data_IF_892021367111
#
_entry.id   IF_892021367111
#
_cell.length_a   1.000
_cell.length_b   1.000
_cell.length_c   1.000
_cell.angle_alpha   90.00
_cell.angle_beta   90.00
_cell.angle_gamma   90.00
#
_symmetry.space_group_name_H-M   'P 1'
#
loop_
_entity.id
_entity.type
_entity.pdbx_description
1 polymer ?
#
# COMPACT_ATOMS: atom_id res chain seq x y z
N UNK A 1 16.20 52.44 -46.76
CA UNK A 1 15.89 50.85 -46.67
C UNK A 1 15.23 51.20 -45.14
N UNK A 2 14.05 51.26 -45.03
CA UNK A 2 13.44 51.27 -43.89
C UNK A 2 12.60 49.55 -43.57
N UNK A 3 13.14 49.65 -41.74
CA UNK A 3 12.71 48.38 -41.10
C UNK A 3 11.51 49.26 -40.32
N UNK A 4 10.37 48.78 -40.81
CA UNK A 4 8.97 49.13 -39.70
C UNK A 4 8.92 48.56 -38.25
N UNK A 5 8.39 49.32 -37.86
CA UNK A 5 8.14 48.44 -36.17
C UNK A 5 6.44 47.94 -36.38
N UNK A 6 6.03 47.06 -36.00
CA UNK A 6 5.14 46.07 -36.24
C UNK A 6 4.91 46.34 -34.80
N UNK A 7 3.84 46.92 -34.13
CA UNK A 7 2.85 46.81 -33.41
C UNK A 7 1.87 45.45 -33.15
N UNK A 8 2.45 44.17 -32.12
CA UNK A 8 1.27 43.48 -31.47
C UNK A 8 -0.20 43.83 -30.57
N UNK A 9 -0.95 43.95 -31.14
CA UNK A 9 -2.07 44.33 -30.06
C UNK A 9 -2.54 43.17 -29.90
N UNK A 10 -2.57 43.03 -27.88
CA UNK A 10 -2.71 41.70 -27.39
C UNK A 10 -4.45 42.54 -27.21
N UNK A 11 -5.49 41.69 -27.57
CA UNK A 11 -6.80 41.56 -27.27
C UNK A 11 -6.78 40.89 -26.01
N UNK A 12 -7.64 41.85 -25.14
CA UNK A 12 -8.17 41.83 -23.90
C UNK A 12 -8.83 40.40 -24.02
N UNK A 13 -8.32 38.82 -23.30
CA UNK A 13 -9.67 38.26 -23.07
C UNK A 13 -9.93 38.34 -21.17
N UNK A 14 -10.70 38.81 -21.29
CA UNK A 14 -11.04 39.19 -19.31
C UNK A 14 -11.86 37.21 -19.31
N UNK A 15 -10.79 36.05 -18.84
CA UNK A 15 -11.17 35.19 -18.07
C UNK A 15 -12.19 36.01 -17.14
N UNK A 16 -13.51 35.42 -17.32
CA UNK A 16 -13.73 34.92 -15.48
C UNK A 16 -13.14 34.13 -14.90
N UNK A 17 -12.36 34.61 -13.66
CA UNK A 17 -12.10 33.94 -12.98
C UNK A 17 -13.30 33.83 -11.81
N UNK A 18 -14.22 32.48 -11.86
CA UNK A 18 -14.97 32.04 -10.99
C UNK A 18 -14.30 31.73 -9.22
N UNK A 19 -14.62 32.54 -8.85
CA UNK A 19 -13.78 32.58 -7.46
C UNK A 19 -14.36 31.24 -6.99
N UNK A 20 -13.47 30.13 -6.83
CA UNK A 20 -13.58 28.97 -5.63
C UNK A 20 -13.14 29.72 -4.59
N UNK A 21 -14.02 29.88 -3.38
CA UNK A 21 -13.44 30.11 -2.53
C UNK A 21 -13.62 28.49 -1.88
N UNK A 22 -11.78 28.33 -1.53
CA UNK A 22 -11.33 27.50 -0.87
C UNK A 22 -11.31 27.71 0.88
N UNK A 23 -12.62 26.95 1.09
CA UNK A 23 -12.54 27.05 2.62
C UNK A 23 -11.34 26.48 3.23
N UNK A 24 -11.03 27.42 3.83
CA UNK A 24 -9.37 26.46 4.56
C UNK A 24 -10.31 26.02 5.42
N UNK A 25 -10.25 24.28 5.27
CA UNK A 25 -10.42 23.65 6.07
C UNK A 25 -9.63 23.88 7.35
N UNK A 26 -10.31 24.30 8.70
CA UNK A 26 -9.76 24.37 10.12
C UNK A 26 -8.71 22.98 10.22
N UNK A 27 -7.66 23.12 10.72
CA UNK A 27 -6.79 21.97 11.03
C UNK A 27 -7.72 21.34 12.09
N UNK A 28 -8.05 19.99 11.83
CA UNK A 28 -9.13 18.85 12.51
C UNK A 28 -7.99 19.22 13.92
N UNK A 29 -8.50 19.69 14.73
CA UNK A 29 -7.82 19.35 16.33
C UNK A 29 -7.89 17.72 16.96
N UNK A 30 -6.22 17.82 16.52
CA UNK A 30 -5.71 16.14 16.83
C UNK A 30 -5.26 15.39 15.85
N UNK A 31 -4.76 15.99 14.63
CA UNK A 31 -4.45 14.96 13.61
C UNK A 31 -2.72 15.40 13.65
N UNK A 32 -1.92 13.83 13.92
CA UNK A 32 -0.74 13.55 13.80
C UNK A 32 -0.59 14.24 12.31
N UNK A 33 0.79 14.53 12.13
CA UNK A 33 1.40 15.27 10.85
C UNK A 33 2.87 14.59 11.05
N UNK A 34 3.53 13.55 9.99
CA UNK A 34 5.01 13.30 10.03
C UNK A 34 5.59 15.17 8.79
N UNK A 35 6.01 15.66 9.93
CA UNK A 35 7.11 17.10 8.71
C UNK A 35 8.46 16.21 8.77
N UNK A 36 8.73 16.93 7.42
CA UNK A 36 9.80 16.27 6.63
C UNK A 36 11.03 17.29 6.81
N UNK A 37 12.40 17.49 7.21
CA UNK A 37 13.42 18.59 7.28
C UNK A 37 14.29 17.70 6.90
N UNK A 38 15.29 18.26 5.60
CA UNK A 38 16.29 18.35 5.45
C UNK A 38 17.36 19.61 6.34
N UNK A 39 17.85 18.90 6.82
CA UNK A 39 18.74 19.35 7.81
C UNK A 39 20.32 19.75 7.06
N UNK A 40 20.59 20.53 7.09
CA UNK A 40 21.93 21.54 6.55
C UNK A 40 22.76 21.68 7.51
N UNK A 41 23.89 21.91 7.84
CA UNK A 41 25.19 22.09 8.29
C UNK A 41 25.85 23.80 7.89
N UNK A 42 26.25 24.34 8.48
CA UNK A 42 26.86 25.51 7.68
C UNK A 42 27.58 26.09 7.14
N UNK A 43 28.48 24.75 6.81
CA UNK A 43 29.46 24.21 6.11
C UNK A 43 28.99 23.86 4.84
N UNK A 44 28.01 23.18 4.92
CA UNK A 44 27.37 22.84 3.24
C UNK A 44 26.37 23.21 2.56
N UNK A 45 26.17 23.17 1.30
CA UNK A 45 25.05 23.58 0.75
C UNK A 45 23.84 22.91 0.66
N UNK A 46 23.06 22.80 -0.35
CA UNK A 46 21.83 21.68 -0.47
C UNK A 46 21.69 21.94 -1.79
N UNK A 47 20.56 21.04 -2.62
CA UNK A 47 20.73 21.28 -3.86
C UNK A 47 18.50 20.64 -4.28
N UNK A 48 18.20 21.51 -5.07
CA UNK A 48 17.20 20.95 -5.36
C UNK A 48 16.71 19.43 -5.44
N UNK A 49 17.67 18.79 -5.93
CA UNK A 49 17.17 17.02 -6.49
C UNK A 49 17.57 16.40 -4.71
N UNK A 50 18.47 17.12 -3.79
CA UNK A 50 18.09 16.39 -2.56
C UNK A 50 16.67 16.37 -1.62
N UNK A 51 15.98 17.45 -2.20
CA UNK A 51 14.85 18.20 -1.81
C UNK A 51 13.13 17.11 -2.37
N UNK A 52 13.90 17.09 -3.74
CA UNK A 52 12.92 15.88 -4.71
C UNK A 52 12.85 14.57 -4.35
N UNK A 53 14.11 14.34 -3.99
CA UNK A 53 14.43 12.86 -4.01
C UNK A 53 13.81 12.59 -2.34
N UNK A 54 13.88 12.85 -1.20
CA UNK A 54 13.45 13.03 -0.08
C UNK A 54 11.83 13.65 -0.27
N UNK A 55 11.56 14.07 -0.72
CA UNK A 55 9.36 13.79 -0.83
C UNK A 55 9.49 13.29 -1.90
N UNK A 56 9.96 12.56 -2.67
CA UNK A 56 9.55 11.24 -3.38
C UNK A 56 9.97 9.83 -2.23
N UNK A 57 10.76 10.05 -1.54
CA UNK A 57 10.99 8.64 -0.81
C UNK A 57 9.77 9.03 0.59
N UNK A 58 9.78 10.18 0.78
CA UNK A 58 8.09 10.06 2.01
C UNK A 58 7.32 9.80 1.06
N UNK A 59 6.34 9.98 0.44
CA UNK A 59 5.39 9.11 -0.43
C UNK A 59 5.22 7.95 -0.87
N UNK A 60 6.87 7.83 -0.88
CA UNK A 60 7.16 6.14 -1.36
C UNK A 60 6.51 5.38 -0.33
N UNK A 61 7.63 5.88 0.70
CA UNK A 61 7.41 5.08 2.31
C UNK A 61 6.09 4.90 2.85
N UNK A 62 5.51 6.55 2.35
CA UNK A 62 3.87 6.51 3.29
C UNK A 62 3.29 5.55 2.86
N UNK A 63 3.06 5.34 1.18
CA UNK A 63 2.35 4.07 0.15
C UNK A 63 2.78 2.47 0.83
N UNK A 64 4.32 2.54 1.12
CA UNK A 64 4.65 1.24 1.92
C UNK A 64 3.79 1.23 3.02
N UNK A 65 3.90 2.03 4.20
CA UNK A 65 3.11 1.79 5.26
C UNK A 65 1.70 1.61 5.03
N UNK A 66 0.89 1.80 3.93
CA UNK A 66 -0.40 2.20 3.74
C UNK A 66 -0.53 0.75 3.26
N UNK A 67 -0.02 0.25 2.23
CA UNK A 67 0.02 -1.42 2.06
C UNK A 67 0.43 -2.31 3.25
N UNK A 68 0.98 -2.05 3.84
CA UNK A 68 1.72 -3.04 4.92
C UNK A 68 0.92 -2.94 6.43
N UNK A 69 -0.12 -2.21 6.55
CA UNK A 69 -0.89 -1.84 7.47
C UNK A 69 -2.32 -2.38 7.23
N UNK A 70 -2.43 -3.00 5.81
CA UNK A 70 -4.08 -2.76 5.04
C UNK A 70 -4.69 -1.53 5.45
N UNK A 71 -4.22 -0.14 4.98
CA UNK A 71 -4.88 0.69 4.47
C UNK A 71 -4.80 2.16 5.69
N UNK A 72 -3.67 1.56 6.26
CA UNK A 72 -3.17 2.17 7.70
C UNK A 72 -1.98 3.36 7.14
N UNK A 73 -1.78 4.63 7.64
CA UNK A 73 -0.76 5.13 6.85
C UNK A 73 -0.51 6.28 7.51
N UNK A 74 0.84 7.18 7.64
CA UNK A 74 0.76 8.67 8.26
C UNK A 74 0.37 9.84 7.25
N UNK A 75 0.14 11.11 7.80
CA UNK A 75 -0.25 11.84 7.27
C UNK A 75 0.79 12.85 7.10
N UNK A 76 0.92 13.04 5.58
CA UNK A 76 2.29 14.42 5.25
C UNK A 76 1.22 15.38 5.42
N UNK A 77 1.88 16.74 5.33
CA UNK A 77 1.26 18.54 5.38
C UNK A 77 1.03 18.52 4.02
N UNK A 78 -0.11 19.38 3.41
CA UNK A 78 -0.86 19.23 2.72
C UNK A 78 -1.15 20.89 2.37
N UNK A 79 -0.33 21.77 1.53
CA UNK A 79 0.88 21.06 0.61
C UNK A 79 1.91 20.27 1.44
N UNK A 80 2.73 19.22 0.07
CA UNK A 80 3.81 18.73 0.67
C UNK A 80 5.50 19.13 0.41
N UNK A 81 5.70 19.65 1.96
CA UNK A 81 7.25 20.67 1.72
C UNK A 81 8.05 19.77 2.37
N UNK A 82 9.08 19.56 1.98
CA UNK A 82 10.47 19.45 2.70
C UNK A 82 10.63 20.45 3.45
N UNK A 83 10.80 20.85 4.13
CA UNK A 83 11.27 22.00 5.05
C UNK A 83 13.15 22.09 5.12
N UNK A 84 13.40 23.06 4.83
CA UNK A 84 15.51 23.03 4.63
C UNK A 84 15.70 23.72 6.38
N UNK A 85 16.06 22.74 7.09
CA UNK A 85 16.55 23.69 8.19
C UNK A 85 18.32 24.24 8.09
N UNK A 86 18.68 25.25 8.13
CA UNK A 86 20.40 26.04 8.22
C UNK A 86 20.68 25.29 9.64
N UNK A 87 21.59 24.83 9.81
CA UNK A 87 22.25 24.90 11.03
C UNK A 87 23.03 25.92 11.46
N UNK A 88 22.91 25.94 12.62
CA UNK A 88 24.00 26.94 13.29
C UNK A 88 25.51 26.94 13.46
N UNK A 89 25.57 25.78 13.27
CA UNK A 89 27.05 25.43 13.62
C UNK A 89 27.29 24.36 12.30
N UNK A 90 29.19 24.20 12.40
CA UNK A 90 29.55 23.16 10.62
C UNK A 90 29.58 21.70 11.42
N UNK A 91 29.23 20.71 10.39
CA UNK A 91 29.13 19.31 10.59
C UNK A 91 30.13 19.37 11.55
N UNK A 92 31.22 19.37 11.48
CA UNK A 92 32.25 18.76 12.72
C UNK A 92 31.54 18.81 13.96
N UNK A 93 30.95 19.76 14.26
CA UNK A 93 30.46 19.95 15.72
C UNK A 93 29.10 18.84 16.02
N UNK A 94 28.42 18.43 15.02
CA UNK A 94 27.27 17.55 15.37
C UNK A 94 28.44 16.33 15.67
N UNK A 95 29.34 16.05 14.85
CA UNK A 95 29.98 14.86 14.77
C UNK A 95 30.02 13.50 16.01
N UNK A 96 29.71 12.36 15.72
CA UNK A 96 29.01 11.52 16.40
C UNK A 96 27.76 11.72 17.95
N UNK A 97 27.22 12.90 17.93
CA UNK A 97 26.14 13.66 18.58
C UNK A 97 25.56 14.08 17.59
N UNK A 98 25.01 14.04 16.76
CA UNK A 98 23.78 14.39 16.23
C UNK A 98 22.33 14.40 16.85
N UNK A 99 21.62 13.36 17.11
CA UNK A 99 21.33 13.72 18.14
C UNK A 99 21.13 14.43 19.41
N UNK A 100 21.88 14.12 20.15
CA UNK A 100 22.11 15.13 21.35
C UNK A 100 22.20 16.82 21.47
N UNK A 101 23.11 17.13 20.04
CA UNK A 101 23.12 18.69 19.63
C UNK A 101 21.88 18.88 18.58
N UNK A 102 21.83 18.60 17.75
CA UNK A 102 20.89 18.95 16.59
C UNK A 102 19.28 19.24 17.20
N UNK A 103 19.03 18.12 18.18
CA UNK A 103 17.46 18.33 18.18
C UNK A 103 17.62 19.50 19.10
N UNK A 104 18.27 19.66 20.30
CA UNK A 104 17.73 20.93 20.80
C UNK A 104 18.21 22.67 20.27
N UNK A 105 18.68 22.57 19.13
CA UNK A 105 18.94 23.51 18.64
C UNK A 105 17.80 23.17 17.52
N UNK A 106 16.97 22.36 16.89
CA UNK A 106 15.97 22.48 15.92
C UNK A 106 14.77 23.04 16.84
N UNK A 107 14.60 22.30 18.30
CA UNK A 107 13.78 23.58 19.21
C UNK A 107 14.02 25.01 19.41
N UNK A 108 15.11 25.15 19.75
CA UNK A 108 15.75 26.47 20.08
C UNK A 108 15.18 27.49 19.02
N UNK A 109 15.19 26.89 17.86
CA UNK A 109 14.71 27.65 16.70
C UNK A 109 13.37 27.34 16.25
N UNK A 110 12.25 26.75 17.55
CA UNK A 110 10.91 27.00 17.50
C UNK A 110 10.01 26.05 16.23
N UNK A 111 11.65 24.38 16.17
CA UNK A 111 10.75 23.30 15.22
C UNK A 111 9.64 22.67 16.61
N UNK A 112 8.78 22.13 16.62
CA UNK A 112 8.13 21.29 17.57
C UNK A 112 8.22 19.77 17.53
N UNK A 113 10.10 19.43 18.27
CA UNK A 113 10.35 17.90 17.68
C UNK A 113 9.43 17.55 18.98
N UNK A 114 9.11 17.78 19.79
CA UNK A 114 8.82 17.22 21.48
C UNK A 114 7.09 17.23 21.76
N UNK A 115 6.60 17.74 20.22
CA UNK A 115 5.30 19.02 20.99
C UNK A 115 4.08 17.43 19.99
N UNK A 116 3.46 17.18 20.80
CA UNK A 116 2.08 15.86 20.24
C UNK A 116 1.44 16.50 18.98
N UNK A 117 1.04 16.02 17.95
CA UNK A 117 1.00 15.88 16.89
C UNK A 117 1.83 15.86 15.96
N UNK A 118 2.80 15.82 16.18
CA UNK A 118 4.30 16.31 15.40
C UNK A 118 5.24 15.08 15.52
N UNK A 119 5.41 14.49 14.59
CA UNK A 119 6.58 13.24 14.01
C UNK A 119 7.37 14.13 13.30
N UNK A 120 8.86 13.84 13.32
CA UNK A 120 9.76 14.58 12.51
C UNK A 120 10.57 13.55 11.85
N UNK A 121 10.28 13.54 10.49
CA UNK A 121 11.59 12.68 9.30
C UNK A 121 12.99 13.58 8.69
N UNK A 122 13.27 13.26 9.55
CA UNK A 122 14.62 14.36 9.74
C UNK A 122 16.19 13.78 8.22
N UNK A 123 16.08 14.39 7.54
CA UNK A 123 16.96 13.75 6.81
C UNK A 123 18.56 14.80 6.92
N UNK A 124 19.61 14.10 6.87
CA UNK A 124 20.77 15.29 7.57
C UNK A 124 21.69 15.26 6.75
N UNK A 125 22.12 15.95 5.88
CA UNK A 125 22.95 15.95 4.96
C UNK A 125 24.49 16.37 5.87
N UNK A 126 25.90 15.36 5.16
CA UNK A 126 27.15 15.45 5.68
C UNK A 126 27.50 14.25 6.87
N UNK A 127 26.81 13.83 7.02
CA UNK A 127 27.11 12.29 8.17
C UNK A 127 28.40 11.92 8.11
N UNK A 128 28.54 11.48 6.89
CA UNK A 128 29.81 10.82 6.26
C UNK A 128 29.12 9.19 6.24
N UNK A 129 30.52 8.64 6.11
CA UNK A 129 30.63 7.26 5.59
C UNK A 129 29.42 5.78 6.17
N UNK A 130 29.61 6.17 7.81
CA UNK A 130 28.50 5.36 8.28
C UNK A 130 27.46 5.48 7.81
N UNK A 131 26.56 6.35 7.82
CA UNK A 131 25.38 6.96 7.53
C UNK A 131 24.54 6.97 9.11
N UNK A 132 23.33 7.61 8.90
CA UNK A 132 22.92 7.59 10.58
C UNK A 132 21.45 7.28 10.44
N UNK A 133 20.63 6.40 11.48
CA UNK A 133 20.10 5.93 11.43
C UNK A 133 19.22 5.77 13.19
N UNK A 134 18.42 6.83 13.61
CA UNK A 134 17.95 7.26 14.96
C UNK A 134 16.81 7.21 14.94
N UNK A 135 16.04 7.09 15.64
CA UNK A 135 14.73 6.71 15.75
C UNK A 135 13.82 6.78 17.38
N UNK A 136 12.80 7.34 17.43
CA UNK A 136 11.96 7.08 18.78
C UNK A 136 10.67 7.92 18.89
N UNK A 137 9.82 7.66 19.38
CA UNK A 137 8.39 7.99 19.83
C UNK A 137 8.76 8.28 21.34
N UNK A 138 7.80 9.56 21.66
CA UNK A 138 7.25 10.31 22.50
C UNK A 138 5.79 10.84 22.77
N UNK A 139 5.37 11.66 23.75
CA UNK A 139 4.12 11.84 23.46
C UNK A 139 2.52 11.05 23.70
N UNK A 140 3.23 9.59 24.04
CA UNK A 140 2.35 8.47 23.96
C UNK A 140 2.30 8.33 22.54
N UNK A 141 3.03 8.11 21.72
CA UNK A 141 3.09 7.85 20.31
C UNK A 141 2.54 8.63 19.55
N UNK A 142 2.26 10.06 19.80
CA UNK A 142 1.52 11.20 18.94
C UNK A 142 2.96 12.60 18.94
N UNK A 143 3.90 12.28 19.60
CA UNK A 143 5.31 12.74 18.25
C UNK A 143 6.26 11.71 18.83
N UNK A 144 7.29 12.11 17.59
CA UNK A 144 8.73 11.21 17.40
C UNK A 144 9.27 12.13 16.72
N UNK A 145 10.62 11.06 16.58
CA UNK A 145 11.50 11.19 15.82
C UNK A 145 12.45 10.35 14.69
N UNK A 146 12.51 10.53 13.37
CA UNK A 146 13.30 9.49 12.82
C UNK A 146 14.01 10.18 11.96
N UNK A 147 15.68 10.47 12.21
CA UNK A 147 16.45 10.69 11.37
C UNK A 147 17.15 9.40 10.62
N UNK A 148 17.78 9.85 9.29
CA UNK A 148 18.49 9.17 8.45
C UNK A 148 19.64 10.16 7.80
N UNK A 149 20.08 9.70 6.85
CA UNK A 149 21.68 10.35 6.44
C UNK A 149 21.21 10.98 5.09
N UNK A 150 20.99 11.63 4.21
CA UNK A 150 21.29 12.22 2.65
C UNK A 150 22.04 11.50 1.70
N UNK A 151 23.59 10.86 2.53
CA UNK A 151 24.24 10.51 2.15
C UNK A 151 24.10 9.15 1.55
N UNK A 152 23.29 8.39 2.17
CA UNK A 152 22.51 6.96 2.06
C UNK A 152 22.16 7.07 0.23
N UNK A 153 21.88 8.47 -0.18
CA UNK A 153 21.58 7.82 -1.49
C UNK A 153 23.33 8.08 -2.42
N UNK A 154 23.55 6.97 -3.08
CA UNK A 154 24.41 7.17 -4.42
C UNK A 154 24.47 8.35 -5.00
N UNK A 155 23.50 8.86 -5.66
CA UNK A 155 23.65 10.13 -5.99
C UNK A 155 24.63 11.38 -5.44
N UNK A 156 24.66 11.67 -3.53
CA UNK A 156 24.55 12.45 -3.06
C UNK A 156 25.98 12.09 -2.33
N UNK A 157 26.74 11.07 -2.36
CA UNK A 157 28.00 10.22 -2.18
C UNK A 157 28.18 10.30 -3.18
N UNK A 158 29.46 10.88 -3.95
CA UNK A 158 30.40 10.59 -4.45
C UNK A 158 31.92 9.76 -4.44
N UNK A 159 31.64 8.81 -3.40
CA UNK A 159 32.98 8.48 -2.62
C UNK A 159 33.26 8.81 -1.78
N UNK A 160 33.13 10.33 -1.67
CA UNK A 160 33.29 10.86 -0.31
C UNK A 160 33.25 10.17 1.13
N UNK A 161 32.28 9.54 1.41
CA UNK A 161 31.51 8.98 2.75
C UNK A 161 31.44 8.20 2.73
N UNK A 162 30.87 7.62 1.71
CA UNK A 162 30.70 5.69 1.73
C UNK A 162 31.85 5.23 0.34
N UNK A 163 32.74 4.42 1.07
CA UNK A 163 34.18 4.43 0.30
C UNK A 163 33.44 2.89 -1.15
N UNK A 164 32.47 2.56 -1.05
CA UNK A 164 31.25 1.75 -2.05
C UNK A 164 29.97 1.77 -1.67
N UNK A 165 28.36 2.17 -2.19
CA UNK A 165 27.50 1.38 -2.35
C UNK A 165 27.76 -0.23 -3.02
N UNK A 166 27.79 -1.02 -1.69
CA UNK A 166 27.92 -2.74 -2.27
C UNK A 166 26.60 -2.22 -3.47
N UNK A 167 27.27 -3.17 -4.46
CA UNK A 167 26.69 -3.66 -5.84
C UNK A 167 25.59 -4.36 -5.69
N UNK A 168 23.83 -3.77 -6.19
CA UNK A 168 22.53 -4.37 -5.95
C UNK A 168 22.64 -6.21 -6.01
N UNK A 169 23.85 -6.75 -6.48
CA UNK A 169 24.22 -8.13 -6.54
C UNK A 169 24.90 -8.42 -5.53
N UNK A 170 25.05 -8.11 -4.30
CA UNK A 170 25.69 -8.00 -3.30
C UNK A 170 24.86 -9.30 -2.17
N UNK A 171 25.26 -10.47 -2.55
CA UNK A 171 24.56 -12.16 -1.35
C UNK A 171 24.63 -11.52 -0.14
N UNK A 172 25.59 -11.10 0.20
CA UNK A 172 25.47 -10.58 1.74
C UNK A 172 23.93 -9.64 2.17
N UNK A 173 23.70 -9.06 1.16
CA UNK A 173 22.59 -8.51 1.59
C UNK A 173 22.87 -7.18 2.46
N UNK A 174 23.61 -6.79 2.93
CA UNK A 174 24.42 -5.67 3.51
C UNK A 174 24.60 -4.27 2.97
N UNK A 175 23.46 -3.88 2.59
CA UNK A 175 23.39 -2.55 1.59
C UNK A 175 24.02 -1.23 2.31
N UNK A 176 23.60 -1.61 3.80
CA UNK A 176 23.64 -0.54 4.40
C UNK A 176 25.24 0.51 4.22
N UNK A 177 24.84 1.85 4.38
CA UNK A 177 23.92 2.64 4.94
C UNK A 177 23.40 3.01 3.03
N UNK A 178 23.84 2.30 2.84
CA UNK A 178 22.87 2.51 0.94
C UNK A 178 21.64 2.49 0.79
N UNK A 179 20.79 2.57 1.67
CA UNK A 179 19.84 2.12 1.82
C UNK A 179 18.36 3.40 2.48
N UNK A 180 18.98 4.31 1.72
CA UNK A 180 18.04 5.75 2.62
C UNK A 180 16.83 6.08 2.94
N UNK A 181 15.77 4.90 1.50
CA UNK A 181 14.54 4.98 2.27
C UNK A 181 14.33 4.11 3.44
N UNK A 182 14.48 3.09 3.27
CA UNK A 182 14.86 1.79 3.78
C UNK A 182 15.10 2.24 5.66
N UNK A 183 16.35 3.17 5.74
CA UNK A 183 16.66 3.52 6.91
C UNK A 183 15.46 4.34 7.87
N UNK A 184 14.86 5.55 6.78
CA UNK A 184 13.96 6.18 7.09
C UNK A 184 12.76 5.65 7.15
N UNK A 185 12.36 4.57 6.28
CA UNK A 185 11.21 3.79 6.91
C UNK A 185 11.10 2.78 8.46
N UNK A 186 12.46 2.45 9.08
CA UNK A 186 12.54 1.87 10.51
C UNK A 186 12.90 3.13 10.75
N UNK A 187 13.29 3.75 11.17
CA UNK A 187 13.38 4.98 11.96
C UNK A 187 12.21 5.60 12.24
N UNK A 188 11.41 5.78 11.02
CA UNK A 188 9.79 6.00 11.24
C UNK A 188 8.70 5.30 12.15
N UNK A 189 9.42 3.73 11.82
CA UNK A 189 8.94 2.72 12.88
C UNK A 189 9.11 2.59 14.33
N UNK A 190 10.49 3.62 14.77
CA UNK A 190 10.23 3.69 15.98
C UNK A 190 9.83 5.28 16.60
N UNK A 191 9.55 5.85 15.36
CA UNK A 191 9.05 7.09 15.95
C UNK A 191 7.45 7.20 15.89
N UNK A 192 6.58 6.01 15.34
CA UNK A 192 5.76 5.30 15.49
C UNK A 192 5.38 4.12 16.80
N UNK A 193 6.33 3.73 17.45
CA UNK A 193 6.59 3.04 18.77
C UNK A 193 7.07 1.88 18.30
N UNK A 194 7.11 1.60 17.26
CA UNK A 194 7.99 0.05 17.27
C UNK A 194 9.48 -0.33 17.92
N UNK A 195 9.53 -1.08 18.68
CA UNK A 195 11.02 -1.38 18.94
C UNK A 195 11.72 -2.61 17.92
N UNK A 196 13.11 -2.91 18.12
CA UNK A 196 13.63 -3.58 17.00
C UNK A 196 13.30 -4.87 17.62
N UNK A 197 12.78 -5.70 16.51
CA UNK A 197 11.98 -7.16 16.69
C UNK A 197 12.57 -8.03 17.84
N UNK A 198 14.25 -7.81 17.43
CA UNK A 198 14.86 -8.42 18.31
C UNK A 198 14.61 -8.07 19.85
N UNK A 199 14.38 -6.78 20.31
CA UNK A 199 13.98 -6.68 21.45
C UNK A 199 13.05 -6.43 21.80
N UNK A 200 11.69 -6.88 21.33
CA UNK A 200 10.14 -6.97 21.50
C UNK A 200 10.71 -8.40 22.02
N UNK A 201 11.36 -9.23 22.33
CA UNK A 201 11.28 -10.48 22.77
C UNK A 201 11.07 -11.41 21.55
N UNK A 202 11.39 -11.51 20.10
CA UNK A 202 11.20 -12.31 19.48
C UNK A 202 12.10 -13.10 19.12
N UNK A 203 13.40 -12.60 19.88
CA UNK A 203 15.06 -13.02 19.65
C UNK A 203 15.19 -14.18 20.86
N UNK A 204 14.57 -15.50 20.90
CA UNK A 204 14.35 -16.89 21.45
C UNK A 204 15.48 -17.60 20.36
N UNK A 205 16.61 -17.25 20.17
CA UNK A 205 18.12 -17.79 19.66
C UNK A 205 17.74 -18.82 18.67
N UNK A 206 16.41 -18.75 17.71
CA UNK A 206 16.41 -20.03 16.64
C UNK A 206 15.58 -19.56 15.97
N UNK A 207 15.06 -17.47 15.72
CA UNK A 207 14.09 -17.56 15.19
C UNK A 207 14.38 -16.99 14.10
N UNK A 208 13.90 -17.57 12.68
CA UNK A 208 14.03 -16.26 11.28
C UNK A 208 13.38 -15.09 11.13
N UNK A 209 12.29 -15.06 12.19
CA UNK A 209 10.76 -13.97 11.78
C UNK A 209 11.78 -12.49 12.04
N UNK A 210 12.80 -12.02 13.10
CA UNK A 210 13.23 -11.02 12.68
C UNK A 210 13.94 -10.56 11.39
N UNK A 211 14.27 -11.47 10.83
CA UNK A 211 14.66 -10.92 9.67
C UNK A 211 13.99 -10.71 8.29
N UNK A 212 12.27 -11.10 9.14
CA UNK A 212 11.63 -10.66 7.94
C UNK A 212 11.09 -9.04 8.27
N UNK A 213 11.36 -8.41 9.50
CA UNK A 213 11.06 -7.45 9.70
C UNK A 213 11.66 -5.73 9.20
N UNK A 214 10.93 -4.51 8.77
CA UNK A 214 11.91 -3.73 8.23
C UNK A 214 12.65 -2.83 9.68
N UNK A 215 12.11 -3.80 10.88
CA UNK A 215 12.69 -3.05 12.07
C UNK A 215 13.94 -3.96 12.53
N UNK A 216 14.59 -4.79 11.92
CA UNK A 216 15.69 -5.44 11.99
C UNK A 216 16.28 -5.17 10.58
N UNK A 217 16.09 -5.72 9.21
CA UNK A 217 16.96 -5.36 8.02
C UNK A 217 16.10 -4.48 6.92
N UNK A 218 16.20 -3.36 7.16
CA UNK A 218 15.86 -1.92 6.52
C UNK A 218 16.70 -2.21 5.06
N UNK A 219 17.64 -2.87 5.38
CA UNK A 219 18.29 -2.53 4.13
C UNK A 219 17.95 -3.60 2.93
N UNK A 220 16.63 -4.53 3.01
CA UNK A 220 16.17 -4.66 1.94
C UNK A 220 14.79 -4.32 1.41
N UNK A 221 14.56 -2.98 1.40
CA UNK A 221 13.66 -1.93 1.40
C UNK A 221 13.57 -1.49 0.00
N UNK A 222 12.42 -1.15 -1.07
CA UNK A 222 11.13 -1.97 -1.21
C UNK A 222 11.26 -3.36 -0.73
N UNK A 223 11.81 -4.13 -1.78
CA UNK A 223 12.10 -5.48 -1.79
C UNK A 223 13.51 -5.67 -2.95
N UNK A 224 14.82 -5.21 -2.13
CA UNK A 224 15.89 -5.90 -2.39
C UNK A 224 16.53 -6.91 -2.33
N UNK A 225 15.63 -8.01 -1.59
CA UNK A 225 16.12 -9.26 -0.55
C UNK A 225 16.35 -10.46 -2.65
N UNK A 226 17.17 -11.42 -1.95
CA UNK A 226 16.64 -12.36 -3.53
C UNK A 226 15.16 -13.20 -2.70
N UNK A 227 14.28 -13.44 -3.58
CA UNK A 227 13.55 -14.04 -3.06
C UNK A 227 14.07 -15.69 -2.77
N UNK A 228 13.25 -16.18 -1.80
CA UNK A 228 13.94 -17.64 -1.31
C UNK A 228 15.08 -17.64 -0.40
N UNK A 229 15.44 -16.37 0.02
CA UNK A 229 16.32 -15.96 1.32
C UNK A 229 15.66 -16.06 2.57
N UNK A 230 16.66 -16.37 4.00
CA UNK A 230 15.92 -16.18 4.83
C UNK A 230 15.46 -15.35 5.42
N UNK A 231 15.41 -14.34 4.78
CA UNK A 231 14.77 -12.82 5.00
C UNK A 231 12.90 -12.97 4.51
N UNK A 232 12.72 -13.94 3.28
CA UNK A 232 11.49 -14.04 2.56
C UNK A 232 10.76 -14.76 2.90
N UNK A 233 9.28 -14.06 3.01
CA UNK A 233 8.49 -12.74 2.80
C UNK A 233 9.51 -11.33 3.93
N UNK A 234 9.75 -10.64 3.26
CA UNK A 234 9.93 -8.91 3.91
C UNK A 234 9.20 -7.99 4.76
N UNK A 235 8.91 -7.70 5.20
CA UNK A 235 8.32 -6.29 5.75
C UNK A 235 7.87 -6.17 6.72
N UNK A 236 6.57 -5.57 7.35
CA UNK A 236 5.98 -5.46 8.97
C UNK A 236 6.01 -7.12 9.66
N UNK A 237 6.31 -7.05 10.54
CA UNK A 237 5.57 -8.70 11.10
C UNK A 237 4.25 -8.48 11.79
N UNK A 238 3.75 -9.21 12.21
CA UNK A 238 2.11 -9.33 12.35
C UNK A 238 2.07 -8.55 13.85
N UNK A 239 2.74 -8.61 14.68
CA UNK A 239 2.58 -8.08 16.41
C UNK A 239 3.22 -6.30 15.65
N UNK A 240 3.98 -6.15 14.50
CA UNK A 240 4.17 -5.09 14.53
C UNK A 240 3.38 -4.31 13.41
N UNK A 241 1.79 -4.61 13.02
CA UNK A 241 1.01 -4.42 11.92
C UNK A 241 0.51 -4.06 13.12
N UNK A 242 -0.20 -4.83 14.30
CA UNK A 242 -1.01 -4.76 15.30
C UNK A 242 -0.37 -3.91 15.88
N UNK A 243 0.79 -3.10 16.13
CA UNK A 243 0.97 -2.12 17.40
C UNK A 243 0.86 -0.51 16.35
N UNK A 244 1.10 -0.91 14.82
CA UNK A 244 0.90 0.49 13.85
C UNK A 244 -0.72 0.85 14.20
N UNK A 245 -1.69 -0.64 13.79
CA UNK A 245 -3.09 0.03 13.58
C UNK A 245 -3.82 0.83 15.62
N UNK A 246 -2.93 0.50 16.46
CA UNK A 246 -3.03 1.17 17.50
C UNK A 246 -2.49 2.41 17.87
N UNK A 247 -1.94 2.97 16.95
CA UNK A 247 -0.92 4.11 16.88
C UNK A 247 -2.07 5.32 16.12
N UNK A 248 -2.19 6.34 16.94
CA UNK A 248 -3.21 7.41 16.63
C UNK A 248 -2.64 8.02 15.30
N UNK A 249 -1.32 8.02 15.12
CA UNK A 249 -0.68 8.88 14.45
C UNK A 249 -0.90 8.33 12.83
N UNK A 250 -1.14 7.07 12.89
CA UNK A 250 -1.56 6.19 11.39
C UNK A 250 -3.23 6.67 11.37
N UNK A 251 -3.38 7.18 10.42
CA UNK A 251 -4.89 7.35 9.71
C UNK A 251 -5.61 6.72 8.89
N UNK A 252 -6.85 6.02 8.48
CA UNK A 252 -6.98 5.36 7.11
C UNK A 252 -7.52 6.30 6.17
N UNK A 253 -8.09 5.89 5.04
CA UNK A 253 -8.52 6.96 4.20
C UNK A 253 -7.50 7.88 3.27
N UNK A 254 -6.19 7.55 3.56
CA UNK A 254 -5.24 8.60 2.91
C UNK A 254 -5.22 8.29 1.62
N UNK A 255 -5.44 9.10 0.39
CA UNK A 255 -5.22 9.21 -0.69
C UNK A 255 -4.04 9.13 -1.62
N UNK A 256 -3.61 7.90 -1.59
CA UNK A 256 -2.03 7.83 -2.23
C UNK A 256 -2.14 7.23 -3.58
N UNK A 257 -1.15 7.23 -4.56
CA UNK A 257 -0.52 6.33 -5.33
C UNK A 257 0.12 4.96 -5.06
N UNK A 258 -0.75 4.35 -5.34
CA UNK A 258 -0.09 2.72 -4.67
C UNK A 258 1.15 2.16 -5.32
N UNK A 259 2.11 2.34 -5.05
CA UNK A 259 3.22 1.64 -5.79
C UNK A 259 3.81 -0.07 -5.39
N UNK A 260 2.99 -0.85 -4.30
CA UNK A 260 3.14 -1.57 -4.12
C UNK A 260 2.21 -2.96 -4.30
N UNK A 261 1.34 -3.04 -4.79
CA UNK A 261 0.35 -3.80 -5.33
C UNK A 261 0.59 -5.47 -4.68
N UNK A 262 1.93 -5.51 -5.55
CA UNK A 262 2.54 -7.07 -6.00
C UNK A 262 3.01 -7.28 -4.24
N UNK A 263 3.28 -6.26 -3.68
CA UNK A 263 4.25 -6.62 -2.15
C UNK A 263 4.04 -8.24 -1.37
N UNK A 264 5.11 -9.10 -1.45
CA UNK A 264 4.67 -10.42 -0.35
C UNK A 264 4.05 -10.02 1.06
N UNK A 265 2.88 -10.56 1.45
CA UNK A 265 2.44 -10.16 2.66
C UNK A 265 3.51 -11.24 3.64
N UNK A 266 3.76 -10.20 4.90
CA UNK A 266 3.90 -10.93 5.93
C UNK A 266 3.61 -11.25 7.14
N UNK A 267 3.32 -13.04 6.79
CA UNK A 267 2.50 -13.17 8.26
C UNK A 267 2.98 -14.04 9.41
N UNK A 268 4.18 -13.02 9.74
CA UNK A 268 4.84 -13.54 10.76
C UNK A 268 5.30 -12.86 12.14
N UNK A 269 5.17 -12.96 13.37
CA UNK A 269 4.62 -14.74 13.67
C UNK A 269 3.43 -14.74 13.40
N UNK A 270 3.48 -16.55 13.31
CA UNK A 270 1.78 -16.23 12.98
C UNK A 270 0.94 -16.46 14.56
N UNK A 271 0.02 -15.29 14.73
CA UNK A 271 -1.06 -14.75 15.65
C UNK A 271 -2.10 -14.99 15.71
N UNK A 272 -3.08 -15.80 14.71
CA UNK A 272 -4.01 -15.84 14.49
C UNK A 272 -4.15 -16.67 12.95
N UNK A 273 -5.23 -17.11 12.69
CA UNK A 273 -5.36 -17.44 11.35
C UNK A 273 -5.57 -16.71 10.46
N UNK A 274 -5.26 -16.87 9.10
CA UNK A 274 -5.24 -16.29 8.09
C UNK A 274 -6.54 -15.56 7.39
N UNK A 275 -7.25 -14.48 7.38
CA UNK A 275 -8.35 -14.33 6.47
C UNK A 275 -8.62 -14.71 5.13
N UNK A 276 -9.93 -14.92 4.79
CA UNK A 276 -9.71 -15.56 3.34
C UNK A 276 -10.24 -14.14 2.56
N UNK A 277 -9.33 -13.48 1.79
CA UNK A 277 -10.35 -12.77 0.84
C UNK A 277 -10.44 -13.10 -0.20
N UNK A 278 -11.43 -12.61 -0.21
CA UNK A 278 -12.62 -12.71 -1.52
C UNK A 278 -13.63 -11.91 -1.75
N UNK A 279 -13.79 -11.45 -3.34
CA UNK A 279 -14.90 -10.63 -3.61
C UNK A 279 -15.37 -10.78 -4.91
N UNK A 280 -16.39 -9.83 -5.12
CA UNK A 280 -17.65 -9.87 -6.41
C UNK A 280 -17.45 -8.60 -6.75
N UNK A 281 -17.49 -8.30 -8.44
CA UNK A 281 -17.95 -7.18 -9.45
C UNK A 281 -18.81 -7.55 -9.12
N UNK A 282 -20.25 -6.24 -9.18
CA UNK A 282 -21.12 -6.26 -9.06
C UNK A 282 -21.77 -5.22 -9.94
N UNK A 283 -22.21 -4.96 -11.45
CA UNK A 283 -22.57 -3.92 -12.15
C UNK A 283 -23.87 -2.58 -11.48
N UNK A 284 -23.53 -1.54 -10.96
CA UNK A 284 -24.53 -0.67 -10.49
C UNK A 284 -24.49 0.85 -11.28
N UNK A 285 -25.66 0.80 -12.43
CA UNK A 285 -25.99 1.09 -13.22
C UNK A 285 -24.42 1.68 -14.07
N UNK A 286 -23.94 2.96 -14.63
CA UNK A 286 -22.67 3.11 -15.06
C UNK A 286 -20.86 2.93 -14.02
N UNK A 287 -21.55 2.00 -13.28
CA UNK A 287 -20.56 1.82 -12.13
C UNK A 287 -20.45 0.34 -11.98
N UNK A 288 -19.34 -0.07 -11.18
CA UNK A 288 -19.36 -1.43 -10.76
C UNK A 288 -19.08 -1.04 -8.98
N UNK A 289 -20.02 -2.41 -8.83
CA UNK A 289 -20.04 -1.82 -6.90
C UNK A 289 -18.90 -3.33 -6.85
N UNK A 290 -17.86 -3.21 -5.30
CA UNK A 290 -17.08 -3.99 -5.25
C UNK A 290 -17.41 -4.35 -3.80
N UNK A 291 -18.22 -5.76 -3.93
CA UNK A 291 -18.71 -6.36 -2.93
C UNK A 291 -17.16 -7.44 -2.08
N UNK A 292 -16.94 -6.83 -1.44
CA UNK A 292 -15.97 -7.47 0.12
C UNK A 292 -16.91 -9.35 0.52
N UNK A 293 -16.67 -10.08 0.01
CA UNK A 293 -17.23 -11.29 0.95
C UNK A 293 -16.08 -12.39 1.34
N UNK A 294 -14.97 -11.84 1.93
CA UNK A 294 -13.76 -12.09 2.93
C UNK A 294 -14.73 -12.87 4.10
N UNK A 295 -13.68 -13.81 4.56
CA UNK A 295 -14.09 -14.30 5.53
C UNK A 295 -12.78 -13.83 6.94
N UNK A 296 -13.41 -14.33 8.03
CA UNK A 296 -12.47 -13.85 9.03
C UNK A 296 -11.47 -12.61 9.45
N UNK A 297 -12.04 -11.52 8.38
CA UNK A 297 -11.61 -10.00 8.47
C UNK A 297 -12.20 -8.96 9.37
N UNK A 298 -11.37 -8.43 9.53
CA UNK A 298 -11.82 -6.73 10.37
C UNK A 298 -11.11 -5.56 9.81
N UNK A 299 -10.57 -5.45 8.81
CA UNK A 299 -10.14 -4.37 7.85
C UNK A 299 -10.28 -4.98 6.49
N UNK A 300 -10.53 -4.12 5.59
CA UNK A 300 -10.21 -3.83 4.34
C UNK A 300 -9.46 -2.90 3.48
N UNK A 301 -8.69 -3.11 2.57
CA UNK A 301 -8.44 -2.24 1.73
C UNK A 301 -7.97 -2.73 0.07
N UNK A 302 -8.21 -1.56 -0.76
CA UNK A 302 -8.46 -1.73 -1.60
C UNK A 302 -7.72 -1.28 -2.75
N UNK A 303 -7.01 -1.81 -3.49
CA UNK A 303 -6.71 -0.97 -4.99
C UNK A 303 -7.09 -1.47 -5.94
N UNK A 304 -7.31 -0.21 -6.49
CA UNK A 304 -8.46 0.10 -8.01
C UNK A 304 -7.99 0.34 -8.65
N UNK A 305 -6.84 -0.13 -9.47
CA UNK A 305 -6.05 0.97 -10.41
C UNK A 305 -5.80 2.11 -10.65
N UNK A 306 -5.09 2.59 -11.57
CA UNK A 306 -5.19 3.75 -12.02
C UNK A 306 -4.63 4.75 -10.46
N UNK A 307 -3.68 3.69 -9.34
CA UNK A 307 -3.43 4.51 -8.53
C UNK A 307 -3.99 4.62 -7.46
N UNK A 308 -5.98 4.52 -7.52
CA UNK A 308 -6.81 4.68 -6.54
C UNK A 308 -7.26 3.71 -5.62
N UNK A 309 -7.01 4.14 -4.34
CA UNK A 309 -7.18 3.13 -3.03
C UNK A 309 -8.49 3.90 -2.21
N UNK A 310 -8.59 3.13 -1.68
CA UNK A 310 -10.33 2.78 -0.64
C UNK A 310 -10.28 1.95 0.45
N UNK A 311 -10.90 2.80 1.51
CA UNK A 311 -10.99 1.65 2.99
C UNK A 311 -12.44 1.58 3.24
N UNK A 312 -13.29 2.07 2.21
CA UNK A 312 -14.61 1.77 2.12
C UNK A 312 -14.90 -0.28 1.81
N UNK A 313 -15.51 -0.58 3.01
CA UNK A 313 -15.62 -1.76 2.61
C UNK A 313 -16.55 -2.24 1.35
N UNK A 314 -17.23 -2.06 0.67
CA UNK A 314 -17.02 -1.80 -0.72
C UNK A 314 -18.07 -0.96 -1.54
N UNK A 315 -16.83 -0.30 -2.20
CA UNK A 315 -16.23 1.09 -2.84
C UNK A 315 -17.05 0.98 -4.29
N UNK A 316 -17.90 1.86 -4.97
CA UNK A 316 -18.08 1.62 -6.41
C UNK A 316 -16.96 2.74 -6.91
N UNK A 317 -17.08 2.12 -8.07
CA UNK A 317 -15.79 2.54 -8.82
C UNK A 317 -17.09 3.22 -9.90
N UNK A 318 -16.20 3.91 -11.24
CA UNK A 318 -16.63 3.88 -12.46
C UNK A 318 -16.37 2.76 -13.26
N UNK A 319 -17.16 2.60 -14.65
CA UNK A 319 -16.88 1.50 -15.18
C UNK A 319 -15.29 2.29 -15.78
N UNK A 320 -14.45 0.78 -15.91
CA UNK A 320 -12.85 1.20 -15.97
C UNK A 320 -13.38 1.25 -18.18
N UNK A 321 -12.60 2.11 -18.87
CA UNK A 321 -12.91 2.35 -20.16
C UNK A 321 -11.69 1.14 -20.92
N UNK A 322 -10.61 0.96 -20.11
CA UNK A 322 -9.94 -0.38 -20.76
C UNK A 322 -9.68 -1.77 -19.28
N UNK A 323 -9.34 -2.82 -19.20
CA UNK A 323 -9.23 -3.49 -18.41
C UNK A 323 -8.00 -3.11 -17.29
N UNK A 324 -9.03 -3.47 -15.69
CA UNK A 324 -8.74 -2.59 -14.76
C UNK A 324 -8.29 -3.71 -13.86
N UNK A 325 -7.17 -3.58 -13.44
CA UNK A 325 -6.38 -4.66 -12.11
C UNK A 325 -7.42 -4.46 -10.85
N UNK A 326 -7.91 -4.68 -10.05
CA UNK A 326 -8.82 -4.48 -8.27
C UNK A 326 -7.75 -5.36 -7.70
N UNK A 327 -7.49 -4.90 -6.29
CA UNK A 327 -7.05 -5.87 -5.09
C UNK A 327 -8.01 -5.53 -4.31
N UNK A 328 -8.03 -6.70 -3.34
CA UNK A 328 -8.29 -6.74 -2.25
C UNK A 328 -7.31 -7.29 -1.16
N UNK A 329 -6.71 -6.22 0.13
CA UNK A 329 -6.40 -7.06 1.20
C UNK A 329 -7.21 -7.24 2.26
N UNK A 330 -7.30 -7.97 3.09
CA UNK A 330 -7.98 -8.07 4.33
C UNK A 330 -6.76 -8.40 5.19
N UNK A 331 -7.73 -7.89 6.12
CA UNK A 331 -6.45 -8.75 7.75
C UNK A 331 -7.94 -8.62 8.73
N UNK A 332 -7.46 -9.29 9.88
CA UNK A 332 -7.79 -9.62 11.12
C UNK A 332 -6.86 -8.83 12.38
N UNK A 333 -7.81 -8.82 13.84
CA UNK A 333 -7.27 -8.04 14.66
C UNK A 333 -5.93 -8.53 15.11
N UNK A 334 -5.51 -10.06 14.53
CA UNK A 334 -4.18 -10.50 15.02
C UNK A 334 -3.09 -9.85 14.27
N UNK A 335 -3.31 -8.87 12.99
CA UNK A 335 -2.25 -8.87 12.06
C UNK A 335 -2.18 -9.74 10.90
N UNK A 336 -2.96 -10.63 10.96
CA UNK A 336 -3.06 -11.43 9.76
C UNK A 336 -3.69 -11.45 8.66
N UNK A 337 -2.64 -10.93 7.16
CA UNK A 337 -3.27 -10.68 6.02
C UNK A 337 -3.01 -11.92 5.22
N UNK A 338 -4.50 -11.33 4.13
CA UNK A 338 -4.62 -12.15 3.00
C UNK A 338 -5.21 -11.04 1.34
N UNK A 339 -4.91 -11.48 0.50
CA UNK A 339 -4.73 -10.32 -1.20
C UNK A 339 -5.72 -11.30 -1.26
N UNK A 340 -6.85 -10.93 -2.52
CA UNK A 340 -7.26 -11.33 -3.76
C UNK A 340 -7.34 -10.31 -4.52
N UNK A 341 -7.68 -11.08 -5.46
CA UNK A 341 -7.18 -9.79 -6.77
C UNK A 341 -7.59 -10.45 -8.18
N UNK A 342 -8.37 -9.46 -9.10
CA UNK A 342 -9.40 -10.15 -10.14
C UNK A 342 -9.19 -8.65 -11.16
N UNK A 343 -8.83 -9.42 -12.64
CA UNK A 343 -9.16 -8.06 -13.34
C UNK A 343 -10.35 -7.49 -14.08
N UNK A 344 -11.20 -6.83 -14.00
CA UNK A 344 -12.19 -6.07 -13.80
C UNK A 344 -12.18 -5.87 -15.67
N UNK A 345 -13.52 -6.45 -16.61
CA UNK A 345 -12.99 -6.23 -18.19
C UNK A 345 -13.84 -4.96 -18.28
N UNK A 346 -13.25 -3.93 -19.42
CA UNK A 346 -14.21 -3.00 -19.60
C UNK A 346 -15.17 -3.45 -20.35
N UNK A 347 -16.28 -3.49 -20.06
CA UNK A 347 -17.44 -4.41 -20.45
C UNK A 347 -17.68 -4.60 -22.08
N UNK A 348 -17.38 -5.84 -22.72
CA UNK A 348 -17.19 -6.97 -23.84
C UNK A 348 -18.76 -6.97 -23.43
N UNK A 349 -19.93 -7.05 -24.03
CA UNK A 349 -20.80 -7.02 -24.39
C UNK A 349 -22.20 -6.85 -23.85
N UNK A 350 -22.83 -5.77 -24.03
CA UNK A 350 -24.10 -5.02 -24.24
C UNK A 350 -24.93 -5.41 -23.14
N UNK A 351 -25.49 -4.62 -22.46
CA UNK A 351 -26.34 -4.87 -21.01
C UNK A 351 -28.05 -5.76 -21.15
N UNK A 352 -27.66 -7.10 -21.06
CA UNK A 352 -28.65 -8.06 -21.17
C UNK A 352 -29.36 -7.42 -19.37
N UNK A 353 -30.51 -7.20 -20.01
CA UNK A 353 -31.58 -6.58 -18.81
C UNK A 353 -31.77 -7.30 -17.89
N UNK A 354 -31.29 -7.54 -16.46
CA UNK A 354 -31.73 -7.97 -15.40
C UNK A 354 -32.45 -9.05 -15.21
N UNK A 355 -31.38 -10.18 -16.14
CA UNK A 355 -31.55 -11.43 -15.46
C UNK A 355 -30.37 -12.13 -14.56
N UNK A 356 -30.62 -12.73 -13.52
CA UNK A 356 -30.36 -12.97 -11.98
C UNK A 356 -28.55 -13.38 -12.74
N UNK A 357 -27.64 -12.83 -11.95
CA UNK A 357 -26.62 -13.70 -12.27
C UNK A 357 -26.16 -14.62 -11.53
N UNK A 358 -25.79 -15.97 -12.38
CA UNK A 358 -25.21 -17.32 -11.46
C UNK A 358 -24.21 -17.68 -11.07
N UNK A 359 -24.45 -16.94 -9.59
CA UNK A 359 -22.85 -17.76 -9.21
C UNK A 359 -22.29 -19.36 -8.79
N UNK A 360 -21.16 -19.59 -8.95
CA UNK A 360 -20.41 -21.04 -9.59
C UNK A 360 -19.48 -20.77 -8.17
N UNK A 361 -19.89 -22.19 -7.32
CA UNK A 361 -18.99 -22.28 -6.57
C UNK A 361 -18.62 -23.76 -6.68
N UNK A 362 -17.00 -24.56 -7.70
CA UNK A 362 -16.58 -25.84 -7.42
C UNK A 362 -16.28 -25.91 -5.54
N UNK A 363 -16.72 -27.71 -5.10
CA UNK A 363 -15.85 -27.64 -4.27
C UNK A 363 -15.55 -29.43 -4.51
N UNK A 364 -14.24 -28.83 -4.84
CA UNK A 364 -12.77 -30.19 -4.85
C UNK A 364 -12.91 -31.27 -3.66
N UNK A 365 -13.26 -30.89 -2.26
CA UNK A 365 -13.56 -32.02 -1.39
C UNK A 365 -14.57 -32.97 -1.54
N UNK A 366 -15.56 -32.50 -2.56
CA UNK A 366 -16.55 -33.57 -2.46
C UNK A 366 -17.18 -33.74 -3.84
N UNK A 367 -16.40 -33.29 -5.50
CA UNK A 367 -16.34 -33.37 -6.58
C UNK A 367 -18.09 -32.82 -6.70
N UNK A 368 -18.06 -31.54 -6.12
CA UNK A 368 -19.61 -31.18 -6.26
C UNK A 368 -19.19 -29.62 -6.77
N UNK A 369 -20.63 -28.87 -7.83
CA UNK A 369 -20.48 -27.61 -7.88
C UNK A 369 -21.60 -27.62 -7.73
N UNK A 370 -21.52 -26.33 -7.11
CA UNK A 370 -22.94 -25.11 -6.88
C UNK A 370 -23.36 -24.09 -7.57
N UNK A 371 -24.41 -23.93 -8.09
CA UNK A 371 -24.95 -22.98 -8.85
C UNK A 371 -25.84 -22.19 -7.82
N UNK A 372 -25.25 -20.97 -7.79
CA UNK A 372 -26.19 -19.97 -6.78
C UNK A 372 -27.00 -18.94 -7.42
N UNK A 373 -28.28 -18.71 -7.13
CA UNK A 373 -29.26 -17.83 -7.80
C UNK A 373 -30.94 -17.85 -7.60
N UNK A 374 -31.59 -16.66 -7.53
CA UNK A 374 -32.83 -16.76 -7.34
C UNK A 374 -33.11 -18.03 -8.54
N UNK A 375 -33.90 -19.28 -8.22
CA UNK A 375 -34.16 -20.33 -8.61
C UNK A 375 -36.05 -19.84 -9.19
N UNK A 376 -36.33 -20.05 -10.28
CA UNK A 376 -37.65 -20.32 -10.47
C UNK A 376 -37.63 -22.05 -11.10
N UNK A 377 -39.22 -22.23 -11.25
CA UNK A 377 -39.69 -23.36 -11.26
C UNK A 377 -39.53 -24.04 -13.31
N UNK A 378 -39.27 -22.69 -13.72
CA UNK A 378 -39.05 -22.83 -15.06
C UNK A 378 -37.64 -22.47 -15.40
N UNK A 379 -36.85 -22.34 -14.44
CA UNK A 379 -35.15 -22.02 -14.58
C UNK A 379 -34.63 -23.16 -15.39
N UNK A 380 -34.37 -23.59 -16.68
CA UNK A 380 -33.50 -24.57 -17.11
C UNK A 380 -32.11 -24.79 -16.84
N UNK A 381 -31.40 -25.45 -16.71
CA UNK A 381 -29.93 -25.41 -16.69
C UNK A 381 -29.17 -26.74 -17.98
N UNK A 382 -27.99 -26.57 -18.39
CA UNK A 382 -27.50 -27.87 -18.84
C UNK A 382 -26.00 -27.68 -18.59
N UNK A 383 -25.19 -28.57 -18.76
CA UNK A 383 -24.08 -28.57 -18.72
C UNK A 383 -23.56 -29.22 -20.18
N UNK A 384 -22.21 -28.46 -20.41
CA UNK A 384 -21.77 -28.85 -21.94
C UNK A 384 -20.42 -29.33 -21.75
N UNK A 385 -19.96 -30.59 -22.30
CA UNK A 385 -18.47 -30.42 -22.46
C UNK A 385 -17.92 -29.71 -23.56
N UNK A 386 -16.26 -29.99 -23.30
CA UNK A 386 -15.31 -29.11 -24.64
C UNK A 386 -16.07 -29.24 -25.53
N UNK A 387 -16.63 -30.41 -26.53
CA UNK A 387 -17.13 -30.32 -27.55
C UNK A 387 -18.40 -29.93 -27.91
N UNK A 388 -19.00 -29.44 -26.84
CA UNK A 388 -20.13 -28.65 -26.73
C UNK A 388 -21.35 -29.63 -26.96
N UNK A 389 -20.80 -31.45 -26.60
CA UNK A 389 -22.17 -32.33 -26.23
C UNK A 389 -22.74 -31.86 -24.50
N UNK A 390 -23.89 -32.10 -24.37
CA UNK A 390 -24.91 -31.72 -23.20
C UNK A 390 -24.15 -33.18 -22.44
N UNK A 391 -23.89 -32.87 -21.11
CA UNK A 391 -23.48 -33.75 -20.09
C UNK A 391 -24.87 -33.62 -19.35
N UNK A 392 -25.32 -35.31 -18.87
CA UNK A 392 -26.18 -35.09 -17.65
C UNK A 392 -25.24 -36.04 -16.59
N UNK A 393 -25.35 -34.38 -15.70
CA UNK A 393 -25.32 -34.91 -14.28
C UNK A 393 -26.10 -35.21 -13.47
N UNK A 394 -26.24 -36.01 -11.71
CA UNK A 394 -27.57 -35.98 -11.02
C UNK A 394 -27.20 -34.49 -10.22
N UNK A 395 -28.19 -34.17 -10.22
CA UNK A 395 -28.80 -32.66 -9.56
C UNK A 395 -29.49 -32.70 -8.61
N UNK A 396 -29.33 -31.89 -7.91
CA UNK A 396 -30.05 -31.32 -6.38
C UNK A 396 -30.57 -30.04 -6.23
N UNK A 397 -31.87 -29.36 -6.22
CA UNK A 397 -32.00 -27.71 -6.19
C UNK A 397 -32.79 -28.06 -4.45
N UNK A 398 -32.00 -27.26 -4.15
CA UNK A 398 -32.71 -26.50 -2.66
C UNK A 398 -32.25 -25.10 -2.65
N UNK A 399 -33.90 -24.44 -2.99
CA UNK A 399 -34.01 -23.19 -2.51
C UNK A 399 -33.22 -22.09 -3.70
N UNK A 400 -32.38 -21.14 -3.30
CA UNK A 400 -31.23 -20.59 -4.75
C UNK A 400 -30.02 -21.38 -4.82
N UNK A 401 -30.10 -22.61 -4.55
CA UNK A 401 -28.92 -23.48 -4.43
C UNK A 401 -29.39 -25.29 -5.34
N UNK A 402 -28.70 -24.78 -6.95
CA UNK A 402 -28.67 -26.49 -7.67
C UNK A 402 -26.79 -26.84 -7.68
N UNK A 403 -26.93 -27.86 -6.93
CA UNK A 403 -25.84 -29.12 -6.66
C UNK A 403 -26.02 -29.97 -7.82
N UNK A 404 -24.95 -29.79 -8.56
CA UNK A 404 -24.13 -30.88 -9.44
C UNK A 404 -23.26 -31.73 -9.12
N UNK A 405 -23.79 -32.95 -8.99
CA UNK A 405 -22.45 -34.17 -8.73
C UNK A 405 -21.85 -34.29 -10.21
N UNK A 406 -20.11 -33.80 -9.67
CA UNK A 406 -19.35 -33.98 -11.12
C UNK A 406 -18.49 -34.73 -11.01
N UNK A 407 -18.40 -35.74 -10.17
CA UNK A 407 -17.54 -36.52 -9.48
C UNK A 407 -17.87 -38.08 -10.74
N UNK A 408 -18.33 -37.63 -11.88
CA UNK A 408 -18.61 -39.19 -13.09
C UNK A 408 -17.78 -38.41 -14.24
N UNK A 409 -17.70 -37.24 -13.99
CA UNK A 409 -16.65 -36.30 -15.18
C UNK A 409 -15.74 -36.90 -15.46
N UNK A 410 -14.82 -36.56 -16.51
CA UNK A 410 -13.76 -36.12 -16.62
C UNK A 410 -13.32 -35.28 -16.82
N UNK A 411 -12.09 -35.05 -15.45
CA UNK A 411 -11.27 -33.97 -15.50
C UNK A 411 -11.05 -33.01 -17.00
N UNK A 412 -11.75 -31.54 -16.67
CA UNK A 412 -11.51 -30.83 -17.63
C UNK A 412 -12.51 -29.46 -17.81
N UNK A 413 -12.51 -28.73 -18.81
CA UNK A 413 -13.40 -27.48 -19.00
C UNK A 413 -14.91 -27.95 -19.25
N UNK A 414 -15.68 -27.73 -18.32
CA UNK A 414 -16.91 -27.51 -18.29
C UNK A 414 -18.20 -26.27 -18.91
N UNK A 415 -18.59 -25.75 -19.47
CA UNK A 415 -19.81 -25.22 -20.05
C UNK A 415 -20.98 -25.09 -18.71
N UNK A 416 -21.46 -24.49 -17.90
CA UNK A 416 -22.71 -24.04 -17.90
C UNK A 416 -23.88 -23.35 -18.06
N UNK A 417 -24.81 -23.84 -18.78
CA UNK A 417 -25.94 -22.75 -19.70
C UNK A 417 -26.77 -22.59 -18.37
N UNK A 418 -27.25 -21.66 -18.10
CA UNK A 418 -28.93 -21.14 -17.08
C UNK A 418 -29.52 -20.79 -17.86
N UNK A 419 -30.80 -21.09 -18.50
CA UNK A 419 -31.52 -20.45 -19.29
C UNK A 419 -32.83 -20.08 -18.20
N UNK A 420 -32.83 -18.46 -18.01
CA UNK A 420 -34.25 -18.13 -17.13
C UNK A 420 -35.46 -18.78 -17.68
N UNK A 421 -36.83 -18.20 -16.60
CA UNK A 421 -38.00 -18.49 -17.05
C UNK A 421 -38.12 -17.65 -18.34
N UNK A 422 -37.79 -16.39 -18.37
CA UNK A 422 -37.99 -15.41 -19.75
C UNK A 422 -37.66 -16.12 -20.81
N UNK A 423 -36.50 -17.18 -20.79
CA UNK A 423 -36.26 -17.87 -22.40
C UNK A 423 -34.67 -17.72 -22.24
N UNK A 424 -34.19 -16.19 -21.84
CA UNK A 424 -32.51 -15.94 -21.77
C UNK A 424 -31.89 -16.81 -21.64
N UNK A 425 -30.20 -17.19 -22.32
CA UNK A 425 -29.53 -17.81 -21.59
C UNK A 425 -28.63 -16.33 -20.99
N UNK A 426 -28.36 -16.92 -19.53
CA UNK A 426 -27.78 -15.98 -18.73
C UNK A 426 -26.43 -15.85 -18.66
N UNK A 427 -25.74 -17.41 -18.59
CA UNK A 427 -24.38 -17.18 -18.45
C UNK A 427 -23.26 -18.93 -19.45
N UNK A 428 -22.17 -18.47 -19.67
CA UNK A 428 -21.62 -19.57 -19.79
C UNK A 428 -20.06 -19.54 -19.29
N UNK A 429 -19.69 -20.19 -18.00
CA UNK A 429 -19.12 -20.40 -17.51
C UNK A 429 -17.88 -21.72 -17.31
N UNK A 430 -16.74 -21.12 -17.81
CA UNK A 430 -15.94 -22.50 -17.59
C UNK A 430 -15.66 -22.68 -16.05
N UNK A 431 -15.49 -24.28 -15.58
CA UNK A 431 -15.20 -25.25 -14.72
C UNK A 431 -13.67 -25.87 -15.07
N UNK A 432 -13.23 -25.70 -14.23
CA UNK A 432 -12.15 -26.60 -14.44
C UNK A 432 -11.16 -27.51 -13.44
#
# INVERSE_FOLDING_TARGET
>A
MPWSRATCSFRCCRALVLGLVLAAAGAATGQVLVRTYLVVPSDLTWSQQEVDSISAAMHDIQGWYQFRTCGSTFNLPQPFEVEVFPCLHERSWYDGAWWDLLLPEMEAAGVPVWQPGNILAIWVKGVGGAGIGLGSHWCNDLCGVAMASVEGWPAFNPGTYCDACPPASDPTGSVWPCVPRGTMAHELGHAFGLPHADDAGYNNANNGVTNHSVMQEHWFFPYWHAVGTASDPWGLLSTEVMRLWNNDALVRDVQLVQAYPQAPLVNLPETGAIPEAAFLVEPEGDSLRLVNVSWGTTRSYWMLGDSVVSTTFEPVIARPAAPLEVQLLVANDEGMMHRAQATVQPNVGVPGGGAPAVRIFPNPATDKLFLVRPWSALDQWALFAPDGATVQVRSFRSGNRLELDVSPLAGGVYAVQVTGADGRTVHRVMVQ
#
